data_IF_005335820935
#
_entry.id   IF_005335820935
#
_cell.length_a   1.000
_cell.length_b   1.000
_cell.length_c   1.000
_cell.angle_alpha   90.00
_cell.angle_beta   90.00
_cell.angle_gamma   90.00
#
_symmetry.space_group_name_H-M   'P 1'
#
loop_
_entity.id
_entity.type
_entity.pdbx_description
1 polymer ?
#
# COMPACT_ATOMS: atom_id res chain seq x y z
N UNK A 1 -2.45 10.10 33.56
CA UNK A 1 -1.89 10.67 32.31
C UNK A 1 -0.49 10.94 31.91
N UNK A 2 -0.08 10.69 31.05
CA UNK A 2 1.45 10.37 30.42
C UNK A 2 1.85 11.83 29.95
N UNK A 3 2.61 12.25 29.73
CA UNK A 3 3.25 13.66 29.23
C UNK A 3 2.55 13.65 27.31
N UNK A 4 2.48 12.91 27.05
CA UNK A 4 2.50 12.61 25.63
C UNK A 4 0.70 12.63 24.87
N UNK A 5 0.24 12.58 26.31
CA UNK A 5 -1.18 12.83 26.02
C UNK A 5 -1.98 14.06 26.47
N UNK A 6 -1.07 14.14 27.56
CA UNK A 6 -1.23 15.72 28.29
C UNK A 6 -1.01 16.94 26.45
N UNK A 7 0.41 16.68 26.33
CA UNK A 7 0.63 17.50 25.45
C UNK A 7 0.32 17.72 24.52
N UNK A 8 -0.82 16.44 23.88
CA UNK A 8 -1.71 16.39 22.92
C UNK A 8 -3.22 16.71 23.44
N UNK A 9 -2.98 17.20 24.43
CA UNK A 9 -4.91 17.55 24.90
C UNK A 9 -4.92 19.25 24.60
N UNK A 10 -3.21 19.74 24.71
CA UNK A 10 -3.50 21.39 24.70
C UNK A 10 -2.86 22.26 23.64
N UNK A 11 -2.38 21.01 22.79
CA UNK A 11 -1.69 21.59 21.56
C UNK A 11 -2.06 20.44 20.08
N UNK A 12 -1.69 21.34 19.10
CA UNK A 12 -1.91 20.83 17.84
C UNK A 12 -0.96 20.43 17.20
N UNK A 13 -1.17 19.62 16.11
CA UNK A 13 0.22 19.99 15.05
C UNK A 13 0.48 21.14 14.36
N UNK A 14 -1.10 21.73 13.87
CA UNK A 14 -0.70 23.30 13.40
C UNK A 14 -0.36 24.52 14.44
N UNK A 15 -0.81 24.81 15.64
CA UNK A 15 -0.66 25.38 16.39
C UNK A 15 0.81 25.40 16.58
N UNK A 16 1.48 24.01 16.72
CA UNK A 16 3.39 23.85 17.02
C UNK A 16 4.03 24.73 15.34
N UNK A 17 3.24 24.24 14.02
CA UNK A 17 3.79 24.36 13.22
C UNK A 17 3.70 25.88 12.91
N UNK A 18 2.46 26.64 13.30
CA UNK A 18 2.58 28.28 13.26
C UNK A 18 3.40 28.77 14.06
N UNK A 19 3.37 28.09 15.56
CA UNK A 19 4.00 28.67 16.16
C UNK A 19 6.33 29.04 15.69
N UNK A 20 6.39 27.74 15.22
CA UNK A 20 8.21 27.70 14.54
C UNK A 20 8.14 28.20 13.42
N UNK A 21 6.89 29.14 12.71
CA UNK A 21 7.30 30.23 11.46
C UNK A 21 6.38 29.26 10.12
N UNK A 22 5.99 27.87 10.10
CA UNK A 22 5.59 27.40 9.22
C UNK A 22 4.43 28.25 9.00
N UNK A 23 3.77 28.79 7.78
CA UNK A 23 2.77 29.44 6.91
C UNK A 23 1.82 28.68 6.88
N UNK A 24 0.77 28.11 7.58
CA UNK A 24 -0.81 27.63 7.38
C UNK A 24 -1.56 28.24 6.44
N UNK A 25 -1.48 27.85 5.40
CA UNK A 25 -3.48 28.61 4.93
C UNK A 25 -4.56 28.01 5.56
N UNK A 26 -6.13 28.73 5.11
CA UNK A 26 -6.70 29.12 5.94
C UNK A 26 -7.39 27.23 5.94
N UNK A 27 -7.09 26.74 4.61
CA UNK A 27 -7.88 24.99 4.78
C UNK A 27 -6.67 24.48 5.23
N UNK A 28 -6.13 24.76 5.99
CA UNK A 28 -4.88 23.60 6.87
C UNK A 28 -3.64 23.02 5.76
N UNK A 29 -3.45 23.65 4.79
CA UNK A 29 -2.45 23.08 4.02
C UNK A 29 -1.08 23.59 3.93
N UNK A 30 -0.02 23.01 3.95
CA UNK A 30 1.43 24.00 3.89
C UNK A 30 2.01 23.61 3.13
N UNK A 31 3.43 23.84 2.74
CA UNK A 31 4.41 23.20 1.97
C UNK A 31 4.99 22.55 3.33
N UNK A 32 5.53 21.17 2.72
CA UNK A 32 5.98 20.70 3.78
C UNK A 32 7.61 20.91 4.35
N UNK A 33 7.87 21.39 5.46
CA UNK A 33 8.77 21.57 5.93
C UNK A 33 10.35 20.35 6.12
N UNK A 34 9.80 19.17 5.58
CA UNK A 34 10.35 18.01 5.47
C UNK A 34 11.40 17.80 4.77
N UNK A 35 10.56 18.08 3.40
CA UNK A 35 11.33 18.02 2.03
C UNK A 35 11.08 19.53 1.28
N UNK A 36 12.10 19.76 0.17
CA UNK A 36 12.04 20.74 -0.85
C UNK A 36 10.46 20.61 -1.62
N UNK A 37 9.50 21.37 -1.21
CA UNK A 37 8.49 21.59 -1.65
C UNK A 37 8.15 22.90 -1.70
N UNK A 38 8.16 23.36 -3.37
CA UNK A 38 7.73 24.57 -3.87
C UNK A 38 6.13 24.71 -3.92
N UNK A 39 4.76 23.71 -3.66
CA UNK A 39 3.55 23.74 -3.73
C UNK A 39 2.79 22.73 -2.44
N UNK A 40 2.09 23.56 -1.71
CA UNK A 40 1.36 22.92 -0.64
C UNK A 40 1.03 21.53 -0.97
N UNK A 41 2.03 20.64 -0.13
CA UNK A 41 1.75 19.13 -0.07
C UNK A 41 0.96 18.20 0.98
N UNK A 42 1.05 19.45 2.47
CA UNK A 42 1.12 19.33 3.61
C UNK A 42 -0.40 19.59 4.24
N UNK A 43 -0.71 18.61 4.08
CA UNK A 43 -2.46 18.71 5.41
C UNK A 43 -1.60 19.16 7.27
N UNK A 44 -2.32 19.81 7.33
CA UNK A 44 -1.98 20.00 8.94
C UNK A 44 -2.99 20.43 9.62
N UNK A 45 -3.52 19.89 10.60
CA UNK A 45 -4.29 20.40 11.69
C UNK A 45 -4.38 19.62 13.53
N UNK A 46 -4.86 19.08 13.81
CA UNK A 46 -4.66 18.36 14.91
C UNK A 46 -3.44 17.52 14.65
N UNK A 47 -3.64 16.36 13.53
CA UNK A 47 -2.24 15.63 13.25
C UNK A 47 -2.14 16.82 11.95
N UNK A 48 -0.90 15.91 11.30
CA UNK A 48 -0.06 16.43 10.12
C UNK A 48 0.31 14.59 9.00
N UNK A 49 0.06 15.82 7.44
CA UNK A 49 0.40 14.28 6.19
C UNK A 49 1.14 15.02 5.48
N UNK A 50 1.95 14.62 5.03
CA UNK A 50 2.38 15.07 3.65
C UNK A 50 2.20 14.09 2.96
N UNK A 51 1.33 14.70 1.60
CA UNK A 51 0.64 13.56 0.46
C UNK A 51 1.88 13.11 -0.68
N UNK A 52 3.22 14.60 -0.55
CA UNK A 52 4.29 14.15 -1.62
C UNK A 52 5.61 12.98 -0.91
N UNK A 53 5.47 13.52 0.05
CA UNK A 53 6.96 11.97 0.66
C UNK A 53 5.95 11.80 2.19
N UNK A 54 5.02 11.44 2.04
CA UNK A 54 4.28 10.39 2.96
C UNK A 54 4.46 10.67 4.69
N UNK A 55 5.63 11.55 4.96
CA UNK A 55 5.72 11.91 6.55
C UNK A 55 4.32 12.47 6.96
N UNK A 56 4.20 12.05 8.19
CA UNK A 56 3.43 12.17 9.21
C UNK A 56 2.82 11.94 10.42
N UNK A 57 2.45 12.57 10.99
CA UNK A 57 2.21 12.23 12.90
C UNK A 57 1.77 13.53 13.42
N UNK A 58 1.62 13.27 14.80
CA UNK A 58 1.02 14.61 15.67
C UNK A 58 2.00 15.35 16.30
N UNK A 59 1.14 16.20 16.48
CA UNK A 59 2.11 17.94 17.08
C UNK A 59 3.64 17.79 17.82
N UNK A 60 3.86 16.29 18.69
CA UNK A 60 4.97 15.47 19.33
C UNK A 60 6.01 15.31 17.85
N UNK A 61 5.54 13.76 17.10
CA UNK A 61 6.43 13.96 15.91
C UNK A 61 6.46 14.89 14.79
N UNK A 62 6.19 15.95 14.72
CA UNK A 62 5.92 17.26 14.19
C UNK A 62 7.55 17.77 14.57
N UNK A 63 7.48 17.97 15.70
CA UNK A 63 8.45 18.83 16.75
C UNK A 63 9.69 17.91 16.60
N UNK A 64 9.36 16.55 17.22
CA UNK A 64 10.69 15.59 17.29
C UNK A 64 11.46 15.70 15.64
N UNK A 65 10.47 15.73 14.70
CA UNK A 65 11.63 15.88 13.44
C UNK A 65 11.78 17.18 12.81
N UNK A 66 11.15 17.90 13.62
CA UNK A 66 11.84 19.68 12.88
C UNK A 66 13.27 19.77 13.58
N UNK A 67 13.03 19.07 15.01
CA UNK A 67 14.55 19.95 15.60
C UNK A 67 15.36 18.61 15.87
N UNK A 68 15.16 17.76 15.40
CA UNK A 68 16.04 16.30 15.15
C UNK A 68 15.97 15.32 16.89
N UNK A 69 15.26 15.88 17.66
CA UNK A 69 14.84 15.29 19.45
C UNK A 69 14.28 13.75 19.42
N UNK A 70 14.48 13.19 19.89
CA UNK A 70 13.61 12.04 20.98
C UNK A 70 12.43 12.36 20.76
N UNK A 71 11.20 11.99 20.60
CA UNK A 71 9.86 11.55 21.20
C UNK A 71 9.75 12.68 22.78
N UNK A 72 10.29 12.08 23.97
CA UNK A 72 10.25 12.73 25.03
C UNK A 72 10.91 14.18 24.90
N UNK A 73 12.27 14.33 24.64
CA UNK A 73 12.47 15.83 24.40
C UNK A 73 12.15 16.78 23.25
N UNK A 74 11.23 16.12 22.65
CA UNK A 74 10.06 17.37 21.77
C UNK A 74 8.54 17.29 22.78
N UNK A 75 8.83 16.68 23.60
CA UNK A 75 7.26 16.61 24.25
C UNK A 75 7.61 17.85 25.35
N UNK A 76 8.93 17.81 26.33
CA UNK A 76 9.75 18.05 26.80
C UNK A 76 9.61 20.04 26.43
N UNK A 77 9.97 19.87 25.02
CA UNK A 77 10.53 21.20 24.28
C UNK A 77 9.02 22.22 23.82
N UNK A 78 7.97 21.24 23.71
CA UNK A 78 6.47 21.74 23.75
C UNK A 78 5.60 22.56 24.92
N UNK A 79 6.20 22.05 26.00
CA UNK A 79 6.05 22.28 27.67
C UNK A 79 6.80 23.65 28.01
N UNK A 80 7.84 23.39 27.60
CA UNK A 80 8.38 24.80 27.44
C UNK A 80 8.22 25.93 26.81
N UNK A 81 8.11 25.84 25.29
CA UNK A 81 7.69 26.30 24.29
C UNK A 81 6.31 27.17 24.53
N UNK A 82 5.23 26.36 24.88
CA UNK A 82 4.12 26.55 25.08
C UNK A 82 3.57 27.14 26.32
N UNK A 83 4.51 27.06 27.80
CA UNK A 83 4.40 27.33 28.97
C UNK A 83 3.26 26.15 29.50
N UNK A 84 2.69 24.76 28.63
CA UNK A 84 1.82 24.35 29.00
C UNK A 84 1.90 24.10 30.94
N UNK A 85 0.95 23.73 31.37
CA UNK A 85 0.33 23.19 32.81
C UNK A 85 0.56 22.14 32.63
N UNK A 86 1.70 21.50 32.36
CA UNK A 86 2.30 20.16 32.64
C UNK A 86 3.16 19.56 33.63
N UNK A 87 2.80 18.38 34.36
CA UNK A 87 3.85 18.49 35.57
C UNK A 87 4.74 17.73 35.00
N UNK A 88 5.81 18.43 34.64
CA UNK A 88 7.36 16.98 33.92
C UNK A 88 7.45 16.46 35.08
N UNK A 89 7.48 16.86 36.61
CA UNK A 89 8.23 15.98 37.50
C UNK A 89 7.12 14.54 37.97
N UNK A 90 6.25 14.15 36.99
CA UNK A 90 5.06 13.32 36.82
C UNK A 90 5.62 12.39 35.68
N UNK A 91 6.98 12.31 35.55
CA UNK A 91 7.42 10.97 34.60
C UNK A 91 8.16 10.06 35.46
N UNK A 92 7.35 9.46 36.52
CA UNK A 92 7.57 7.62 36.45
C UNK A 92 7.27 7.65 34.67
N UNK A 93 8.82 7.69 34.42
CA UNK A 93 8.45 7.16 32.80
C UNK A 93 7.87 5.95 32.37
N UNK A 94 6.67 5.72 31.81
CA UNK A 94 6.16 4.57 31.40
C UNK A 94 7.01 3.40 32.33
N UNK A 95 5.73 2.58 32.92
CA UNK A 95 6.53 2.18 33.69
C UNK A 95 6.47 0.44 32.50
N UNK A 96 7.60 -0.44 33.00
CA UNK A 96 8.25 -1.15 32.15
C UNK A 96 7.07 -2.06 31.41
N UNK A 97 6.19 -2.23 31.83
CA UNK A 97 5.14 -2.80 31.38
C UNK A 97 3.62 -2.15 30.09
N UNK A 98 4.42 -0.47 30.65
CA UNK A 98 3.30 0.23 29.67
C UNK A 98 4.31 0.27 28.11
N UNK A 99 5.24 0.25 28.43
CA UNK A 99 6.66 0.24 27.16
C UNK A 99 6.50 -0.73 26.65
N UNK A 100 6.11 -2.18 27.05
CA UNK A 100 6.76 -3.07 26.46
C UNK A 100 5.02 -3.75 25.66
N UNK A 101 3.94 -3.08 26.40
CA UNK A 101 2.30 -2.99 25.71
C UNK A 101 2.66 -2.13 24.60
N UNK A 102 2.89 -0.82 24.57
CA UNK A 102 3.21 -0.27 23.26
C UNK A 102 4.44 -0.40 22.09
N UNK A 103 5.34 -1.20 22.16
CA UNK A 103 5.94 -2.10 21.83
C UNK A 103 5.33 -3.09 20.99
N UNK A 104 4.51 -3.88 21.71
CA UNK A 104 3.95 -4.69 21.26
C UNK A 104 3.18 -4.50 20.33
N UNK A 105 2.22 -3.60 20.53
CA UNK A 105 1.18 -2.76 19.54
C UNK A 105 2.08 -2.37 18.43
N UNK A 106 3.07 -1.86 18.31
CA UNK A 106 3.71 -1.08 17.70
C UNK A 106 4.62 -2.20 16.43
N UNK A 107 5.01 -3.21 17.30
CA UNK A 107 4.98 -4.83 16.25
C UNK A 107 4.04 -5.19 15.51
N UNK A 108 2.72 -5.57 16.22
CA UNK A 108 1.69 -5.72 15.71
C UNK A 108 1.20 -5.13 14.49
N UNK A 109 0.64 -3.92 14.61
CA UNK A 109 0.49 -2.84 13.53
C UNK A 109 1.31 -2.85 12.48
N UNK A 110 2.71 -2.82 12.60
CA UNK A 110 3.44 -3.57 11.46
C UNK A 110 3.28 -4.60 11.31
N UNK A 111 3.03 -5.73 11.15
CA UNK A 111 2.45 -6.88 10.90
C UNK A 111 1.18 -6.60 10.16
N UNK A 112 0.30 -6.51 10.80
CA UNK A 112 -0.91 -6.11 10.12
C UNK A 112 -0.75 -5.90 8.46
N UNK A 113 0.26 -4.27 9.17
CA UNK A 113 0.17 -3.20 7.63
C UNK A 113 1.20 -4.35 6.50
N UNK A 114 2.40 -4.71 6.98
CA UNK A 114 3.15 -5.84 6.08
C UNK A 114 2.37 -6.77 5.15
N UNK A 115 1.33 -7.48 6.05
CA UNK A 115 0.02 -8.56 5.51
C UNK A 115 -0.33 -7.91 4.58
N UNK A 116 -1.41 -6.95 4.98
CA UNK A 116 -1.88 -6.06 4.04
C UNK A 116 -1.27 -5.94 2.81
N UNK A 117 -0.04 -5.15 2.74
CA UNK A 117 0.50 -4.58 1.49
C UNK A 117 1.03 -6.03 0.76
N UNK A 118 1.68 -7.28 1.26
CA UNK A 118 1.67 -8.20 0.64
C UNK A 118 0.78 -9.13 -0.25
N UNK A 119 -0.93 -8.77 0.27
CA UNK A 119 -1.66 -9.38 -0.10
C UNK A 119 -2.28 -8.07 -1.56
N UNK A 120 -1.92 -6.78 -1.07
CA UNK A 120 -2.38 -6.06 -2.56
C UNK A 120 -1.15 -6.62 -3.37
N UNK A 121 0.35 -6.26 -3.07
CA UNK A 121 1.04 -6.91 -4.03
C UNK A 121 0.75 -7.64 -4.97
N UNK A 122 0.35 -9.26 -3.97
CA UNK A 122 -0.32 -10.17 -4.62
C UNK A 122 -1.34 -10.06 -5.72
N UNK A 123 -2.49 -8.98 -5.37
CA UNK A 123 -3.51 -8.68 -6.01
C UNK A 123 -2.99 -8.29 -7.39
N UNK A 124 -2.51 -6.89 -7.64
CA UNK A 124 -1.75 -6.65 -8.76
C UNK A 124 -0.65 -7.26 -9.33
N UNK A 125 -0.03 -8.30 -8.57
CA UNK A 125 0.85 -8.80 -9.65
C UNK A 125 0.29 -10.10 -10.44
N UNK A 126 -1.22 -10.98 -10.13
CA UNK A 126 -2.00 -11.65 -10.40
C UNK A 126 -3.31 -10.65 -11.64
N UNK A 127 -3.38 -9.76 -11.57
CA UNK A 127 -3.92 -9.31 -12.86
C UNK A 127 -2.70 -9.03 -13.52
N UNK A 128 -1.66 -8.64 -13.76
CA UNK A 128 -0.69 -8.57 -14.81
C UNK A 128 -0.68 -9.75 -14.97
N UNK A 129 -0.50 -10.94 -14.46
CA UNK A 129 -0.45 -11.78 -14.78
C UNK A 129 -1.38 -12.41 -15.49
N UNK A 130 -2.77 -12.18 -15.49
CA UNK A 130 -3.73 -12.85 -16.23
C UNK A 130 -4.13 -11.89 -17.34
N UNK A 131 -4.10 -10.68 -17.31
CA UNK A 131 -4.12 -9.44 -18.65
C UNK A 131 -3.03 -10.21 -19.54
N UNK A 132 -1.78 -10.87 -18.99
CA UNK A 132 -0.67 -11.37 -20.34
C UNK A 132 -1.51 -12.53 -20.86
N UNK A 133 -2.22 -13.59 -19.99
CA UNK A 133 -2.86 -14.60 -20.26
C UNK A 133 -3.58 -14.33 -21.53
N UNK A 134 -4.41 -13.50 -21.38
CA UNK A 134 -5.70 -12.85 -22.11
C UNK A 134 -4.94 -12.47 -23.88
N UNK A 135 -3.67 -11.47 -23.36
CA UNK A 135 -3.14 -11.22 -24.44
C UNK A 135 -2.70 -12.26 -25.30
N UNK A 136 -2.31 -13.39 -24.56
CA UNK A 136 -1.19 -14.54 -25.15
C UNK A 136 -2.34 -15.14 -25.63
N UNK A 137 -3.89 -15.47 -25.16
CA UNK A 137 -4.74 -16.26 -26.26
C UNK A 137 -5.37 -15.05 -27.19
N UNK A 138 -5.32 -13.77 -27.30
CA UNK A 138 -5.08 -13.01 -28.42
C UNK A 138 -4.60 -13.34 -29.59
N UNK A 139 -3.21 -13.49 -29.17
CA UNK A 139 -2.09 -13.36 -29.90
C UNK A 139 -2.55 -15.15 -30.53
N UNK A 140 -2.75 -15.92 -29.76
CA UNK A 140 -3.25 -16.98 -30.63
C UNK A 140 -4.09 -16.87 -31.32
N UNK A 141 -5.41 -16.32 -31.54
CA UNK A 141 -6.68 -16.39 -32.05
C UNK A 141 -5.94 -15.63 -33.44
N UNK A 142 -5.40 -14.72 -33.24
CA UNK A 142 -4.51 -13.39 -34.37
C UNK A 142 -4.03 -14.63 -35.32
N UNK A 143 -3.15 -15.11 -35.08
CA UNK A 143 -2.21 -16.22 -35.64
C UNK A 143 -2.69 -17.44 -36.45
N UNK A 144 -3.67 -17.63 -35.65
CA UNK A 144 -4.68 -19.17 -36.33
C UNK A 144 -5.69 -18.40 -37.42
N UNK A 145 -5.27 -17.53 -37.45
CA UNK A 145 -6.48 -17.12 -39.19
C UNK A 145 -5.82 -17.60 -40.17
N UNK A 146 -7.32 -17.92 -41.48
CA UNK A 146 -6.32 -18.39 -42.16
C UNK A 146 -5.37 -19.49 -42.43
N UNK A 147 -5.38 -20.46 -41.27
CA UNK A 147 -4.57 -21.61 -41.31
C UNK A 147 -5.15 -23.00 -41.35
N UNK A 148 -4.72 -24.33 -41.83
CA UNK A 148 -5.63 -24.97 -41.90
C UNK A 148 -5.90 -25.54 -40.64
N UNK A 149 -7.67 -26.86 -40.74
CA UNK A 149 -7.95 -26.89 -39.57
C UNK A 149 -7.86 -27.85 -38.23
N UNK A 150 -6.66 -28.69 -38.96
CA UNK A 150 -6.14 -29.37 -38.38
C UNK A 150 -4.83 -28.78 -37.24
N UNK A 151 -4.77 -27.47 -37.53
CA UNK A 151 -3.73 -26.77 -36.59
C UNK A 151 -4.86 -25.76 -35.26
N UNK A 152 -5.62 -25.34 -36.61
CA UNK A 152 -7.28 -24.59 -35.39
C UNK A 152 -7.47 -25.36 -34.46
N UNK A 153 -7.73 -26.73 -34.79
CA UNK A 153 -8.45 -27.34 -34.24
C UNK A 153 -7.95 -28.27 -32.51
N UNK A 154 -6.24 -27.51 -32.25
CA UNK A 154 -5.61 -28.26 -32.09
C UNK A 154 -5.58 -28.30 -30.23
N UNK A 155 -5.90 -29.48 -29.12
CA UNK A 155 -5.93 -29.66 -27.85
C UNK A 155 -5.49 -28.69 -26.63
N UNK A 156 -4.49 -28.28 -27.35
CA UNK A 156 -3.77 -26.53 -26.29
C UNK A 156 -4.68 -25.66 -26.98
N UNK A 157 -5.12 -25.56 -28.11
CA UNK A 157 -5.99 -24.25 -28.58
C UNK A 157 -6.99 -24.35 -27.72
N UNK A 158 -7.97 -25.54 -27.31
CA UNK A 158 -8.95 -25.66 -27.21
C UNK A 158 -8.68 -25.90 -25.41
N UNK A 159 -7.68 -25.85 -25.26
CA UNK A 159 -7.86 -25.28 -23.50
C UNK A 159 -7.58 -23.88 -23.24
N UNK A 160 -6.83 -23.73 -24.07
CA UNK A 160 -6.73 -21.63 -23.90
C UNK A 160 -8.10 -21.28 -23.79
N UNK A 161 -9.48 -21.49 -25.12
CA UNK A 161 -10.29 -20.85 -25.08
C UNK A 161 -11.52 -21.81 -23.88
N UNK A 162 -10.73 -22.50 -22.78
CA UNK A 162 -11.88 -22.73 -21.85
C UNK A 162 -11.65 -22.06 -21.01
N UNK A 163 -10.08 -21.68 -20.15
CA UNK A 163 -9.56 -20.87 -19.24
C UNK A 163 -10.11 -19.72 -19.58
N UNK A 164 -10.00 -18.88 -20.81
CA UNK A 164 -10.48 -17.60 -20.77
C UNK A 164 -11.79 -17.32 -20.16
N UNK A 165 -12.98 -17.62 -20.04
CA UNK A 165 -13.62 -17.27 -19.24
C UNK A 165 -13.50 -17.27 -17.80
N UNK A 166 -12.82 -18.14 -17.09
CA UNK A 166 -12.20 -18.24 -15.86
C UNK A 166 -11.27 -16.85 -15.62
N UNK A 167 -10.31 -16.73 -16.35
CA UNK A 167 -9.71 -15.71 -16.39
C UNK A 167 -10.40 -14.62 -16.29
N UNK A 168 -11.17 -14.49 -17.11
CA UNK A 168 -11.88 -13.26 -17.38
C UNK A 168 -12.92 -12.80 -15.62
N UNK A 169 -13.22 -13.62 -15.20
CA UNK A 169 -14.46 -14.09 -14.20
C UNK A 169 -13.11 -13.30 -12.54
N UNK A 170 -11.78 -13.99 -12.69
CA UNK A 170 -11.13 -13.50 -11.61
C UNK A 170 -10.46 -11.87 -11.74
N UNK A 171 -10.37 -11.73 -13.37
CA UNK A 171 -10.15 -10.16 -13.93
C UNK A 171 -11.53 -9.04 -12.80
N UNK A 172 -12.65 -9.61 -12.86
CA UNK A 172 -13.53 -9.17 -12.46
C UNK A 172 -13.66 -8.77 -11.00
N UNK A 173 -13.43 -9.82 -10.26
CA UNK A 173 -13.22 -9.54 -8.65
C UNK A 173 -12.15 -9.19 -8.54
N UNK A 174 -10.37 -9.42 -9.56
CA UNK A 174 -9.20 -8.44 -9.03
C UNK A 174 -9.40 -7.39 -8.92
N UNK A 175 -10.39 -6.34 -10.17
CA UNK A 175 -10.48 -4.92 -10.55
C UNK A 175 -11.59 -4.58 -9.95
N UNK A 176 -12.92 -4.98 -10.08
CA UNK A 176 -14.31 -4.73 -9.53
C UNK A 176 -14.68 -5.06 -7.89
N UNK A 177 -14.03 -6.18 -7.90
CA UNK A 177 -15.02 -6.97 -6.41
C UNK A 177 -14.28 -6.50 -5.03
N UNK A 178 -15.14 -6.80 -4.11
CA UNK A 178 -14.67 -6.15 -2.46
C UNK A 178 -13.61 -6.96 -2.04
N UNK A 179 -13.41 -6.22 -1.11
CA UNK A 179 -12.20 -7.04 -0.40
C UNK A 179 -11.99 -8.31 0.29
N UNK A 180 -13.48 -9.18 0.66
CA UNK A 180 -13.74 -10.44 0.68
C UNK A 180 -13.71 -11.27 -0.30
N UNK A 181 -14.06 -10.70 -1.47
CA UNK A 181 -13.97 -11.30 -2.87
C UNK A 181 -12.93 -11.87 -2.92
N UNK A 182 -11.83 -10.65 -2.83
CA UNK A 182 -10.90 -10.77 -3.17
C UNK A 182 -10.15 -11.88 -2.49
N UNK A 183 -9.80 -11.64 -1.33
CA UNK A 183 -9.48 -12.52 -0.02
C UNK A 183 -9.87 -14.15 -0.04
N UNK A 184 -11.64 -14.08 -0.43
CA UNK A 184 -12.00 -15.44 -1.24
C UNK A 184 -10.97 -16.37 -2.05
N UNK A 185 -10.82 -15.34 -3.27
CA UNK A 185 -9.96 -15.94 -4.59
C UNK A 185 -8.40 -16.39 -4.10
N UNK A 186 -8.18 -15.35 -3.40
CA UNK A 186 -6.64 -15.21 -2.84
C UNK A 186 -6.46 -17.23 -1.66
N UNK A 187 -7.70 -17.13 -1.05
CA UNK A 187 -7.52 -18.33 -0.04
C UNK A 187 -7.59 -19.80 -0.68
N UNK A 188 -8.75 -19.61 -1.90
CA UNK A 188 -9.01 -20.71 -2.78
C UNK A 188 -8.50 -21.08 -3.99
N UNK A 189 -8.22 -20.24 -4.67
CA UNK A 189 -8.22 -20.06 -6.35
C UNK A 189 -5.94 -19.60 -6.55
N UNK A 190 -5.50 -19.25 -5.49
CA UNK A 190 -3.90 -18.54 -6.07
C UNK A 190 -3.10 -19.57 -6.68
N UNK A 191 -3.83 -20.53 -6.26
CA UNK A 191 -2.40 -22.22 -6.94
C UNK A 191 -3.40 -22.43 -8.36
N UNK A 192 -4.22 -22.11 -8.57
CA UNK A 192 -5.41 -22.45 -9.59
C UNK A 192 -4.83 -21.27 -10.80
N UNK A 193 -4.87 -20.07 -10.03
CA UNK A 193 -4.12 -18.62 -11.07
C UNK A 193 -2.56 -19.56 -11.80
N UNK A 194 -2.00 -19.79 -10.99
CA UNK A 194 -0.67 -20.13 -11.50
C UNK A 194 -0.79 -21.11 -12.17
N UNK A 195 -0.94 -22.45 -12.02
CA UNK A 195 -1.55 -23.51 -12.91
C UNK A 195 -1.89 -22.74 -14.67
N UNK A 196 -2.39 -22.16 -14.17
CA UNK A 196 -4.01 -21.43 -15.44
C UNK A 196 -3.13 -21.04 -16.66
N UNK A 197 -1.76 -19.72 -16.00
CA UNK A 197 -1.16 -19.10 -16.42
C UNK A 197 0.40 -19.67 -17.09
N UNK A 198 0.34 -21.02 -16.32
CA UNK A 198 1.63 -21.82 -17.16
C UNK A 198 1.06 -22.17 -18.33
N UNK A 199 -0.16 -23.24 -18.20
CA UNK A 199 -0.77 -23.77 -19.05
C UNK A 199 -0.92 -23.02 -20.70
N UNK A 200 -1.58 -21.51 -20.14
CA UNK A 200 -1.54 -20.55 -20.95
C UNK A 200 -0.03 -20.23 -22.12
N UNK A 201 0.92 -20.26 -21.35
CA UNK A 201 1.84 -19.47 -21.96
C UNK A 201 2.91 -21.06 -22.68
N UNK A 202 2.67 -22.50 -21.79
CA UNK A 202 3.21 -23.83 -22.32
C UNK A 202 2.44 -23.79 -23.82
N UNK A 203 0.69 -23.79 -23.98
CA UNK A 203 0.07 -23.82 -25.10
C UNK A 203 0.42 -23.30 -26.41
N UNK A 204 0.19 -22.19 -25.90
CA UNK A 204 1.21 -20.79 -26.71
C UNK A 204 1.98 -21.02 -27.87
N UNK A 205 2.92 -21.34 -26.88
CA UNK A 205 4.43 -22.19 -27.46
C UNK A 205 4.27 -23.39 -28.31
N UNK A 206 3.61 -24.14 -28.05
CA UNK A 206 3.06 -25.60 -28.60
C UNK A 206 2.81 -25.16 -29.92
N UNK A 207 1.93 -24.30 -30.27
CA UNK A 207 0.72 -23.34 -31.13
C UNK A 207 1.87 -22.86 -32.40
N UNK A 208 2.52 -21.90 -32.00
CA UNK A 208 2.98 -21.38 -32.53
C UNK A 208 4.42 -21.53 -32.65
N UNK A 209 4.98 -22.70 -31.96
CA UNK A 209 6.42 -23.33 -32.00
C UNK A 209 6.44 -24.31 -33.50
N UNK A 210 5.30 -24.69 -33.30
CA UNK A 210 4.59 -26.24 -35.04
C UNK A 210 5.05 -25.44 -36.31
N UNK A 211 5.04 -24.14 -36.46
CA UNK A 211 5.01 -23.67 -37.69
C UNK A 211 6.39 -23.56 -38.00
N UNK A 212 7.82 -24.06 -37.55
CA UNK A 212 9.20 -23.97 -37.43
C UNK A 212 9.56 -25.24 -38.40
N UNK A 213 8.79 -26.28 -38.75
CA UNK A 213 9.13 -27.12 -38.86
C UNK A 213 8.30 -27.91 -40.33
N UNK A 214 8.09 -27.01 -40.97
CA UNK A 214 7.51 -27.13 -42.68
C UNK A 214 7.66 -26.60 -43.26
N UNK A 215 8.69 -26.41 -43.83
CA UNK A 215 9.38 -25.74 -44.65
C UNK A 215 10.18 -26.42 -45.50
#
# INVERSE_FOLDING_TARGET
MNIFSEVKEHLTARQAAEYYGLKVKRNGTACCPFHDDKHPSMKIDRNYHCFACGVGGDVIDYVSRMFGLSQYDAALKLVEDFTLPVDVKKNEGLNAQEKECIRKEKTEQKRIMHIQERFEKWCSQTVDILKNCISEIDGVNHFLIGKPPDIIFSEDYAQMLHVEPVINYWLDILCMGDISERRELFLKDRKKVEEIAGKVCTGRKRIMGCSRGSA
#
